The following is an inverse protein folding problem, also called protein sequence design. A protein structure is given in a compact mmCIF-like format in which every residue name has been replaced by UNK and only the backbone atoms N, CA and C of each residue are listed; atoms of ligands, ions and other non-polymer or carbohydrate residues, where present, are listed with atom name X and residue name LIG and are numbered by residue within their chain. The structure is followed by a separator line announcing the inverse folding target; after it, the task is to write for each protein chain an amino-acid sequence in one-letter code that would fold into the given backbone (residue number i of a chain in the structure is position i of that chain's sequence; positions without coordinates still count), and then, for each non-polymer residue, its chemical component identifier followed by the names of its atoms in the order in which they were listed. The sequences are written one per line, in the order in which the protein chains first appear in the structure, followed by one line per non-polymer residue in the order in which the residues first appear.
data_IF_751263938675
#
_entry.id   IF_751263938675
#
_cell.length_a   1.000
_cell.length_b   1.000
_cell.length_c   1.000
_cell.angle_alpha   90.00
_cell.angle_beta   90.00
_cell.angle_gamma   90.00
#
_symmetry.space_group_name_H-M   'P 1'
#
loop_
_entity.id
_entity.type
_entity.pdbx_description
1 polymer ?
#
# COMPACT_ATOMS: atom_id res chain seq x y z
N UNK A 1 -59.84 -40.92 -34.81
CA UNK A 1 -59.01 -41.32 -34.28
C UNK A 1 -57.61 -41.46 -35.29
N UNK A 2 -56.74 -40.95 -35.52
CA UNK A 2 -55.70 -41.39 -36.06
C UNK A 2 -55.08 -42.53 -36.32
N UNK A 3 -54.71 -43.22 -37.16
CA UNK A 3 -54.17 -44.66 -37.43
C UNK A 3 -52.30 -44.78 -36.82
N UNK A 4 -52.02 -45.86 -36.28
CA UNK A 4 -50.57 -46.03 -35.68
C UNK A 4 -49.67 -45.89 -36.93
N UNK A 5 -49.95 -45.75 -37.95
CA UNK A 5 -49.21 -45.74 -39.32
C UNK A 5 -48.99 -43.60 -39.53
N UNK A 6 -50.15 -43.37 -39.34
CA UNK A 6 -50.81 -42.07 -39.59
C UNK A 6 -49.82 -41.34 -38.59
N UNK A 7 -49.37 -41.47 -37.65
CA UNK A 7 -48.61 -41.00 -35.87
C UNK A 7 -47.21 -41.42 -36.48
N UNK A 8 -46.92 -42.45 -36.95
CA UNK A 8 -45.24 -42.51 -37.44
C UNK A 8 -45.09 -42.29 -38.30
N UNK A 9 -45.48 -42.09 -39.46
CA UNK A 9 -45.15 -41.37 -40.55
C UNK A 9 -45.20 -39.68 -40.32
N UNK A 10 -45.72 -39.18 -39.41
CA UNK A 10 -45.39 -37.96 -39.30
C UNK A 10 -44.73 -37.20 -38.25
N UNK A 11 -44.75 -38.14 -37.27
CA UNK A 11 -43.50 -38.21 -36.11
C UNK A 11 -42.21 -38.37 -36.99
N UNK A 12 -41.84 -39.13 -37.48
CA UNK A 12 -40.73 -39.15 -38.78
C UNK A 12 -40.38 -38.26 -39.52
N UNK A 13 -41.29 -37.39 -40.15
CA UNK A 13 -40.78 -36.21 -40.86
C UNK A 13 -41.07 -35.14 -39.80
N UNK A 14 -41.36 -34.68 -38.81
CA UNK A 14 -41.09 -33.57 -37.68
C UNK A 14 -39.67 -34.09 -37.06
N UNK A 15 -39.46 -35.35 -37.01
CA UNK A 15 -38.11 -35.48 -36.52
C UNK A 15 -37.20 -35.04 -36.82
N UNK A 16 -37.14 -35.11 -38.70
CA UNK A 16 -36.12 -34.92 -39.57
C UNK A 16 -36.08 -33.53 -39.47
N UNK A 17 -37.17 -32.67 -39.18
CA UNK A 17 -37.20 -30.80 -39.67
C UNK A 17 -36.62 -30.45 -38.31
N UNK A 18 -37.05 -31.32 -37.54
CA UNK A 18 -36.67 -30.58 -36.28
C UNK A 18 -34.77 -30.76 -35.82
N UNK A 19 -34.64 -31.86 -36.35
CA UNK A 19 -32.66 -31.83 -36.22
C UNK A 19 -32.29 -31.05 -37.36
N UNK A 20 -32.83 -30.66 -38.42
CA UNK A 20 -32.54 -29.72 -39.50
C UNK A 20 -32.60 -28.60 -39.04
N UNK A 21 -33.37 -28.39 -38.67
CA UNK A 21 -33.76 -26.96 -37.86
C UNK A 21 -32.78 -26.38 -36.21
N UNK A 22 -32.73 -27.79 -36.02
CA UNK A 22 -31.71 -27.28 -34.61
C UNK A 22 -30.26 -27.39 -35.06
N UNK A 23 -30.04 -28.30 -36.03
CA UNK A 23 -28.28 -28.07 -36.51
C UNK A 23 -27.91 -26.65 -37.49
N UNK A 24 -29.62 -26.00 -38.11
CA UNK A 24 -29.30 -24.53 -38.54
C UNK A 24 -28.74 -23.72 -37.34
N UNK A 25 -29.73 -23.42 -36.14
CA UNK A 25 -29.65 -22.63 -35.08
C UNK A 25 -28.59 -22.98 -34.56
N UNK A 26 -27.42 -24.17 -34.03
CA UNK A 26 -25.95 -24.66 -33.89
C UNK A 26 -25.28 -24.03 -34.42
N UNK A 27 -25.18 -24.22 -35.98
CA UNK A 27 -24.57 -23.58 -36.55
C UNK A 27 -24.17 -22.07 -37.08
N UNK A 28 -25.80 -21.30 -36.64
CA UNK A 28 -26.26 -19.83 -36.90
C UNK A 28 -25.46 -19.40 -35.70
N UNK A 29 -25.34 -20.25 -34.46
CA UNK A 29 -24.65 -19.73 -33.03
C UNK A 29 -23.38 -19.91 -33.50
N UNK A 30 -22.81 -21.09 -33.99
CA UNK A 30 -21.23 -20.83 -34.00
C UNK A 30 -20.96 -19.93 -34.83
N UNK A 31 -21.49 -19.42 -36.21
CA UNK A 31 -21.00 -18.36 -36.93
C UNK A 31 -20.94 -17.24 -36.44
N UNK A 32 -21.98 -16.87 -35.79
CA UNK A 32 -22.25 -15.76 -34.75
C UNK A 32 -21.08 -15.48 -33.66
N UNK A 33 -20.44 -16.94 -33.06
CA UNK A 33 -19.75 -16.50 -31.99
C UNK A 33 -18.26 -16.88 -32.58
N UNK A 34 -18.00 -17.38 -33.80
CA UNK A 34 -16.91 -16.83 -34.62
C UNK A 34 -16.53 -14.93 -35.24
N UNK A 35 -17.53 -15.14 -36.07
CA UNK A 35 -17.77 -13.63 -36.35
C UNK A 35 -17.34 -12.40 -35.08
N UNK A 36 -18.05 -12.55 -33.68
CA UNK A 36 -17.32 -11.91 -32.59
C UNK A 36 -16.45 -12.31 -32.12
N UNK A 37 -15.65 -13.03 -32.42
CA UNK A 37 -14.34 -13.35 -31.76
C UNK A 37 -13.08 -12.63 -33.07
N UNK A 38 -13.75 -12.96 -34.33
CA UNK A 38 -12.38 -12.18 -35.41
C UNK A 38 -12.70 -10.94 -35.54
N UNK A 39 -14.15 -9.89 -35.26
CA UNK A 39 -14.14 -8.72 -35.36
C UNK A 39 -13.81 -8.20 -33.78
N UNK A 40 -13.45 -9.11 -32.69
CA UNK A 40 -12.84 -8.33 -31.62
C UNK A 40 -10.98 -8.45 -31.94
N UNK A 41 -10.93 -9.57 -33.22
CA UNK A 41 -9.06 -9.51 -32.93
C UNK A 41 -9.17 -8.77 -33.64
N UNK A 42 -9.45 -8.51 -34.97
CA UNK A 42 -8.94 -7.42 -35.67
C UNK A 42 -9.37 -6.01 -35.59
N UNK A 43 -10.40 -5.82 -34.52
CA UNK A 43 -11.24 -4.36 -34.20
C UNK A 43 -11.46 -4.88 -32.97
N UNK A 44 -10.84 -4.46 -31.61
CA UNK A 44 -10.91 -4.86 -30.61
C UNK A 44 -11.72 -2.88 -30.20
N UNK A 45 -12.72 -3.19 -29.39
CA UNK A 45 -13.82 -2.08 -29.05
C UNK A 45 -12.41 -1.53 -28.47
N UNK A 46 -12.60 -0.04 -28.69
CA UNK A 46 -12.15 0.76 -27.89
C UNK A 46 -12.27 0.80 -26.24
N UNK A 47 -11.11 0.75 -25.20
CA UNK A 47 -11.52 0.93 -24.52
C UNK A 47 -12.38 1.96 -24.02
N UNK A 48 -13.20 2.20 -23.05
CA UNK A 48 -14.60 3.14 -22.38
C UNK A 48 -13.37 4.58 -22.33
N UNK A 49 -14.18 5.98 -22.95
CA UNK A 49 -12.92 6.93 -22.18
C UNK A 49 -12.96 7.06 -20.82
N UNK A 50 -12.21 8.07 -20.55
CA UNK A 50 -11.73 8.14 -18.88
C UNK A 50 -12.59 8.72 -18.89
N UNK A 51 -13.15 8.20 -17.03
CA UNK A 51 -14.41 9.00 -16.24
C UNK A 51 -14.37 9.81 -15.66
N UNK A 52 -13.18 10.17 -15.01
CA UNK A 52 -12.63 11.70 -14.61
C UNK A 52 -13.67 12.36 -13.27
N UNK A 53 -14.40 11.37 -12.60
CA UNK A 53 -15.41 11.50 -11.92
C UNK A 53 -15.39 12.22 -10.44
N UNK A 54 -14.27 12.36 -10.22
CA UNK A 54 -13.87 13.68 -9.06
C UNK A 54 -13.56 14.74 -9.63
N UNK A 55 -13.93 15.04 -11.18
CA UNK A 55 -13.12 16.91 -11.71
C UNK A 55 -11.49 16.62 -11.41
N UNK A 56 -11.02 18.27 -11.32
CA UNK A 56 -9.51 18.08 -11.30
C UNK A 56 -9.30 17.42 -9.32
N UNK A 57 -8.09 16.84 -9.60
CA UNK A 57 -7.33 16.23 -8.21
C UNK A 57 -6.78 17.43 -7.59
N UNK A 58 -6.38 17.32 -6.07
CA UNK A 58 -5.31 17.77 -5.45
C UNK A 58 -3.97 17.15 -5.93
N UNK A 59 -2.91 18.47 -6.26
CA UNK A 59 -1.95 18.08 -6.29
C UNK A 59 -1.04 16.98 -5.29
N UNK A 60 -0.24 16.10 -5.48
CA UNK A 60 0.07 15.03 -4.63
C UNK A 60 1.41 15.70 -3.88
N UNK A 61 1.09 16.00 -2.58
CA UNK A 61 2.24 16.23 -1.31
C UNK A 61 3.19 15.75 -1.16
N UNK A 62 4.23 15.92 -1.96
CA UNK A 62 5.57 15.58 -1.70
C UNK A 62 6.07 16.18 -1.21
N UNK A 63 6.83 15.45 -0.03
CA UNK A 63 7.44 16.42 0.92
C UNK A 63 8.78 17.34 0.30
N UNK A 64 8.83 18.12 0.48
CA UNK A 64 10.08 19.53 0.31
C UNK A 64 11.32 18.78 0.34
N UNK A 65 12.12 18.95 -0.88
CA UNK A 65 13.52 19.02 -1.06
C UNK A 65 14.65 19.97 -0.87
N UNK A 66 15.73 19.63 0.35
CA UNK A 66 16.53 20.75 0.21
C UNK A 66 17.24 21.16 -1.28
N UNK A 67 17.46 21.99 -1.69
CA UNK A 67 18.24 22.01 -3.36
C UNK A 67 18.06 21.37 -4.32
N UNK A 68 17.71 21.74 -5.69
CA UNK A 68 17.96 21.13 -6.92
C UNK A 68 19.17 20.86 -6.88
N UNK A 69 19.41 19.51 -7.09
CA UNK A 69 20.67 18.49 -7.52
C UNK A 69 20.18 18.33 -8.89
N UNK A 70 21.03 18.60 -9.55
CA UNK A 70 21.60 18.33 -11.24
C UNK A 70 22.20 16.84 -11.11
N UNK A 71 20.70 16.07 -11.28
CA UNK A 71 20.76 14.92 -11.64
C UNK A 71 21.26 14.35 -13.02
N UNK A 72 22.12 13.69 -13.53
CA UNK A 72 22.06 13.02 -14.74
C UNK A 72 21.49 11.22 -15.06
N UNK A 73 20.31 11.20 -15.74
CA UNK A 73 19.55 10.02 -15.78
C UNK A 73 19.62 9.48 -16.79
N UNK A 74 20.06 8.04 -16.30
CA UNK A 74 20.68 6.79 -17.58
C UNK A 74 19.26 5.91 -17.67
N UNK A 75 18.69 5.33 -19.09
CA UNK A 75 17.81 3.99 -18.76
C UNK A 75 18.58 3.39 -19.22
N UNK A 76 18.79 2.01 -18.27
CA UNK A 76 19.43 0.93 -18.64
C UNK A 76 18.29 -0.31 -17.62
N UNK A 77 17.23 -0.34 -18.37
CA UNK A 77 15.90 -1.44 -17.94
C UNK A 77 16.93 -2.53 -18.84
N UNK A 78 16.06 -4.07 -18.11
CA UNK A 78 16.17 -5.14 -18.82
C UNK A 78 16.06 -4.93 -20.22
N UNK A 79 15.16 -4.69 -20.78
CA UNK A 79 14.65 -4.70 -22.36
C UNK A 79 15.14 -3.35 -22.76
N UNK A 80 16.32 -2.70 -22.64
CA UNK A 80 16.84 -1.23 -22.84
C UNK A 80 15.50 -0.52 -23.52
N UNK A 81 14.45 -0.44 -22.88
CA UNK A 81 13.25 0.45 -23.74
C UNK A 81 12.31 1.01 -22.42
N UNK A 82 11.88 1.79 -22.47
CA UNK A 82 10.83 2.10 -21.40
C UNK A 82 9.43 1.36 -21.44
N UNK A 83 8.92 1.04 -20.52
CA UNK A 83 7.35 0.41 -20.40
C UNK A 83 6.60 1.09 -20.96
N UNK A 84 5.62 0.31 -21.92
CA UNK A 84 3.98 0.72 -22.36
C UNK A 84 2.86 1.10 -20.73
N UNK A 85 2.89 2.29 -20.66
CA UNK A 85 1.90 2.26 -20.11
C UNK A 85 0.03 2.11 -20.57
N UNK A 86 -0.70 1.52 -19.66
CA UNK A 86 -2.11 2.01 -20.22
C UNK A 86 -2.03 3.30 -20.29
N UNK A 87 -3.56 4.00 -20.98
CA UNK A 87 -3.88 5.40 -21.25
C UNK A 87 -4.05 6.17 -20.16
N UNK A 88 -4.58 5.34 -19.21
CA UNK A 88 -5.45 5.48 -18.25
C UNK A 88 -5.10 4.53 -16.61
N UNK A 89 -5.44 5.03 -15.52
CA UNK A 89 -5.30 4.28 -13.88
C UNK A 89 -6.46 5.00 -12.86
N UNK A 90 -7.01 3.92 -12.16
CA UNK A 90 -8.09 4.36 -11.04
C UNK A 90 -7.17 5.02 -10.04
N UNK A 91 -7.99 6.22 -9.76
CA UNK A 91 -8.16 7.00 -8.38
C UNK A 91 -9.26 6.74 -7.39
N UNK A 92 -8.73 6.34 -6.48
CA UNK A 92 -9.10 5.92 -5.14
C UNK A 92 -9.86 7.24 -4.66
N UNK A 93 -10.99 7.18 -3.89
CA UNK A 93 -11.49 8.22 -2.78
C UNK A 93 -10.62 7.72 -1.31
N UNK A 94 -9.99 7.98 -0.63
CA UNK A 94 -9.24 7.91 1.10
C UNK A 94 -10.75 8.04 1.81
N UNK A 95 -10.64 6.84 2.61
CA UNK A 95 -12.03 7.04 3.57
C UNK A 95 -11.59 8.16 4.48
N UNK A 96 -12.48 8.32 5.02
CA UNK A 96 -12.47 9.90 5.92
C UNK A 96 -12.65 9.07 7.28
N UNK A 97 -11.88 9.49 8.00
CA UNK A 97 -12.05 9.00 9.85
C UNK A 97 -13.55 9.59 10.31
N UNK A 98 -14.68 9.68 11.03
CA UNK A 98 -15.64 10.13 11.08
C UNK A 98 -15.79 10.34 12.73
N UNK A 99 -16.06 11.44 13.20
CA UNK A 99 -16.12 12.08 14.97
C UNK A 99 -17.16 10.97 15.27
N UNK A 100 -16.81 10.71 16.65
CA UNK A 100 -17.38 9.44 17.48
C UNK A 100 -18.10 9.94 18.44
N UNK A 101 -18.93 10.05 19.56
CA UNK A 101 -19.23 10.48 20.42
C UNK A 101 -18.58 9.65 21.82
N UNK A 102 -18.24 8.45 21.43
CA UNK A 102 -18.21 7.35 22.18
C UNK A 102 -16.27 6.64 21.80
N UNK A 103 -15.54 7.61 20.99
CA UNK A 103 -14.59 7.66 20.46
C UNK A 103 -13.43 7.30 21.75
N UNK A 104 -13.53 8.29 22.94
CA UNK A 104 -13.12 8.18 23.85
C UNK A 104 -12.56 7.05 25.14
N UNK A 105 -14.03 6.76 25.11
CA UNK A 105 -14.36 5.73 25.12
C UNK A 105 -13.68 4.23 25.44
N UNK A 106 -14.00 4.46 23.63
CA UNK A 106 -13.44 3.13 23.21
C UNK A 106 -11.85 3.30 23.07
N UNK A 107 -11.38 4.35 23.42
CA UNK A 107 -9.99 4.20 23.00
C UNK A 107 -9.37 3.58 24.46
N UNK A 108 -9.98 4.22 25.64
CA UNK A 108 -9.68 3.64 26.76
C UNK A 108 -9.65 2.11 26.96
N UNK A 109 -10.68 1.73 26.83
CA UNK A 109 -11.16 -0.02 26.42
C UNK A 109 -10.28 -0.83 25.77
N UNK A 110 -9.96 -0.14 24.59
CA UNK A 110 -8.52 -0.68 24.15
C UNK A 110 -7.38 -0.70 24.27
N UNK A 111 -6.71 0.83 24.90
CA UNK A 111 -5.61 1.01 25.17
C UNK A 111 -5.45 0.40 26.72
N UNK A 112 -6.14 -0.11 27.48
CA UNK A 112 -6.30 -0.70 28.75
C UNK A 112 -5.86 -2.20 28.70
N UNK A 113 -6.32 -3.29 28.03
CA UNK A 113 -5.76 -4.37 27.20
C UNK A 113 -4.33 -4.51 27.15
N UNK A 114 -3.80 -3.42 26.75
CA UNK A 114 -2.07 -3.35 26.58
C UNK A 114 -1.68 -2.50 27.81
N UNK A 115 -2.29 -2.53 29.25
CA UNK A 115 -1.96 -2.04 30.44
C UNK A 115 -2.12 -0.38 30.28
N UNK A 116 -2.60 0.58 29.84
CA UNK A 116 -2.78 1.58 29.31
C UNK A 116 -3.70 2.46 30.17
N UNK A 117 -3.30 2.28 31.39
CA UNK A 117 -5.05 2.19 32.44
C UNK A 117 -4.86 3.41 32.91
N UNK A 118 -4.15 4.30 32.75
CA UNK A 118 -4.40 5.47 33.81
C UNK A 118 -4.84 6.40 32.66
N UNK A 119 -5.44 7.68 33.29
CA UNK A 119 -6.47 8.73 33.18
C UNK A 119 -5.81 9.32 32.12
N UNK A 120 -6.52 9.66 30.90
CA UNK A 120 -5.81 9.81 30.11
C UNK A 120 -5.91 11.54 29.76
N UNK A 121 -4.70 12.37 29.11
CA UNK A 121 -4.80 13.65 29.46
C UNK A 121 -4.86 14.59 27.68
N UNK A 122 -5.96 15.54 27.87
CA UNK A 122 -6.38 16.32 26.36
C UNK A 122 -4.63 16.82 25.59
N UNK A 123 -4.10 16.21 24.61
CA UNK A 123 -3.19 17.17 24.45
C UNK A 123 -3.53 18.21 23.21
N UNK A 124 -4.63 17.81 22.46
CA UNK A 124 -4.84 18.49 21.41
C UNK A 124 -6.00 18.08 20.74
N UNK A 125 -6.96 18.90 20.35
CA UNK A 125 -8.64 18.22 19.84
C UNK A 125 -8.73 16.96 19.87
N UNK A 126 -8.55 16.01 19.38
CA UNK A 126 -8.56 14.76 19.40
C UNK A 126 -7.61 14.18 19.62
N UNK A 127 -6.05 14.31 19.92
CA UNK A 127 -5.62 13.80 20.36
C UNK A 127 -5.53 13.68 22.13
N UNK A 128 -5.05 12.32 22.30
CA UNK A 128 -5.10 12.31 23.93
C UNK A 128 -3.66 11.31 24.36
N UNK A 129 -2.98 11.59 25.09
CA UNK A 129 -2.16 11.36 25.91
C UNK A 129 -2.39 10.15 27.08
N UNK A 130 -2.17 8.84 26.92
CA UNK A 130 -1.89 7.90 27.62
C UNK A 130 -0.36 7.45 28.11
N UNK A 131 -0.61 7.21 29.35
CA UNK A 131 0.73 6.77 29.94
C UNK A 131 0.85 5.14 30.74
N UNK A 132 1.76 4.83 31.04
CA UNK A 132 1.78 3.57 31.59
C UNK A 132 3.50 3.50 32.50
N UNK A 133 3.24 3.01 33.52
CA UNK A 133 4.77 2.45 34.50
C UNK A 133 5.37 1.75 34.22
N UNK A 134 4.95 0.26 33.89
CA UNK A 134 5.20 -1.00 34.04
C UNK A 134 5.08 -1.73 32.63
N UNK A 135 6.48 -1.79 31.83
CA UNK A 135 7.69 -2.51 33.02
C UNK A 135 8.14 -0.89 33.29
N UNK A 136 8.34 0.01 32.64
CA UNK A 136 9.06 1.11 32.17
C UNK A 136 7.86 2.21 32.30
N UNK A 137 8.33 3.54 32.13
CA UNK A 137 7.38 4.38 31.47
C UNK A 137 7.54 4.51 29.78
N UNK A 138 6.00 4.16 29.58
CA UNK A 138 5.89 4.63 28.53
C UNK A 138 4.77 5.90 27.55
N UNK A 139 4.45 6.43 27.03
CA UNK A 139 3.76 7.33 26.03
C UNK A 139 3.36 7.24 25.31
N UNK A 140 1.91 7.33 24.89
CA UNK A 140 1.37 6.84 23.74
C UNK A 140 0.62 7.90 23.43
N UNK A 141 0.72 8.52 22.61
CA UNK A 141 -0.65 9.69 21.75
C UNK A 141 -1.00 9.41 20.47
N UNK A 142 -2.64 9.25 21.11
CA UNK A 142 -3.59 8.55 20.50
C UNK A 142 -4.58 9.43 19.64
N UNK A 143 -5.13 9.49 18.52
CA UNK A 143 -6.03 10.07 18.14
C UNK A 143 -7.23 9.16 17.86
N UNK A 144 -8.34 10.16 18.44
CA UNK A 144 -9.80 8.94 18.70
C UNK A 144 -10.05 8.82 17.61
N UNK A 145 -9.69 9.76 17.05
CA UNK A 145 -10.99 9.77 15.42
C UNK A 145 -10.03 9.06 14.63
N UNK A 146 -8.80 9.02 14.19
CA UNK A 146 -8.29 8.51 13.22
C UNK A 146 -7.50 7.26 13.98
N UNK A 147 -7.76 6.56 14.61
CA UNK A 147 -7.10 5.76 15.24
C UNK A 147 -5.34 5.57 15.26
N UNK A 148 -4.73 6.38 14.54
CA UNK A 148 -3.09 6.90 14.00
C UNK A 148 -2.64 6.88 15.89
N UNK A 149 -1.37 6.79 16.06
CA UNK A 149 -0.49 6.84 17.24
C UNK A 149 0.73 6.89 17.28
N UNK A 150 0.82 7.45 17.96
CA UNK A 150 2.88 7.58 18.33
C UNK A 150 3.28 7.00 19.94
N UNK A 151 3.58 5.49 20.19
CA UNK A 151 4.18 5.15 21.14
C UNK A 151 6.15 5.44 21.30
N UNK A 152 6.31 6.21 22.38
CA UNK A 152 7.54 6.37 23.13
C UNK A 152 7.89 6.04 24.15
N UNK A 153 9.05 6.19 24.32
CA UNK A 153 9.56 5.49 25.90
C UNK A 153 11.15 5.58 25.96
N UNK A 154 11.53 5.65 27.02
CA UNK A 154 13.51 5.82 27.67
C UNK A 154 13.73 4.28 27.85
N UNK A 155 13.39 3.67 26.56
CA UNK A 155 13.71 2.32 26.81
C UNK A 155 15.25 2.17 26.13
N UNK A 156 16.35 2.71 26.07
CA UNK A 156 17.48 3.29 25.71
C UNK A 156 18.29 3.05 26.51
N UNK A 157 17.61 3.35 27.99
CA UNK A 157 18.29 3.41 29.32
C UNK A 157 18.57 2.71 30.36
N UNK A 158 17.21 1.39 29.56
CA UNK A 158 17.10 -0.31 30.51
C UNK A 158 18.17 -0.81 29.89
N UNK A 159 18.94 -1.31 31.21
CA UNK A 159 20.14 -1.98 31.09
C UNK A 159 19.76 -2.90 30.47
N UNK A 160 18.22 -4.35 30.47
CA UNK A 160 17.95 -5.20 29.47
C UNK A 160 17.72 -5.19 28.38
N UNK A 161 17.33 -4.01 28.70
CA UNK A 161 17.05 -3.42 26.78
C UNK A 161 18.79 -3.75 25.78
N UNK A 162 19.42 -2.95 26.71
CA UNK A 162 20.87 -2.72 26.11
C UNK A 162 21.72 -3.75 26.57
N UNK A 163 21.17 -4.99 27.55
CA UNK A 163 21.91 -5.71 27.17
C UNK A 163 21.58 -7.03 26.12
N UNK A 164 20.27 -6.69 25.73
CA UNK A 164 19.15 -7.86 24.52
C UNK A 164 18.98 -8.56 25.46
N UNK A 165 18.62 -8.41 26.80
CA UNK A 165 17.94 -9.73 27.83
C UNK A 165 16.98 -9.95 27.27
N UNK A 166 16.54 -11.67 27.07
CA UNK A 166 15.00 -12.08 26.29
C UNK A 166 14.47 -11.29 24.74
N UNK A 167 15.84 -10.94 24.26
CA UNK A 167 15.37 -10.73 22.75
C UNK A 167 15.43 -12.17 22.14
N UNK A 168 14.47 -11.93 21.21
CA UNK A 168 14.16 -13.16 20.73
C UNK A 168 15.13 -13.39 19.69
N UNK A 169 15.39 -14.91 19.16
CA UNK A 169 16.68 -15.47 18.40
C UNK A 169 15.88 -15.58 17.07
N UNK A 170 14.21 -15.19 17.22
CA UNK A 170 13.68 -15.83 15.43
C UNK A 170 13.10 -14.57 14.98
N UNK A 171 13.31 -14.39 13.67
CA UNK A 171 12.61 -12.80 13.57
C UNK A 171 10.90 -12.95 13.20
N UNK A 172 10.70 -14.32 12.93
CA UNK A 172 9.33 -14.68 12.54
C UNK A 172 8.72 -14.28 13.97
N UNK A 173 8.91 -14.63 15.33
CA UNK A 173 8.58 -13.98 16.48
C UNK A 173 8.42 -12.75 16.99
N UNK A 174 9.42 -11.62 16.07
CA UNK A 174 9.61 -10.45 16.34
C UNK A 174 8.40 -9.90 15.70
N UNK A 175 7.76 -10.15 14.33
CA UNK A 175 7.36 -10.03 13.54
C UNK A 175 5.64 -10.25 14.21
N UNK A 176 5.04 -11.54 15.16
CA UNK A 176 4.17 -11.69 15.88
C UNK A 176 3.86 -10.66 17.03
N UNK A 177 5.35 -10.55 17.75
CA UNK A 177 4.61 -9.25 18.76
C UNK A 177 4.54 -8.29 18.31
N UNK A 178 4.69 -7.97 17.00
CA UNK A 178 4.45 -6.49 16.39
C UNK A 178 2.84 -6.64 16.33
N UNK A 179 2.48 -7.73 15.40
CA UNK A 179 0.91 -8.27 14.91
C UNK A 179 0.35 -8.15 15.76
N UNK A 180 0.52 -9.00 17.37
CA UNK A 180 -0.49 -8.87 18.41
C UNK A 180 -0.53 -7.95 19.26
N UNK A 181 0.95 -6.81 19.30
CA UNK A 181 0.86 -5.63 19.62
C UNK A 181 -0.93 -4.68 19.02
N UNK A 182 -0.66 -4.74 17.99
CA UNK A 182 -1.61 -4.13 16.76
C UNK A 182 -2.50 -4.71 17.12
N UNK A 183 -2.57 -6.03 17.00
CA UNK A 183 -4.52 -6.77 17.25
C UNK A 183 -5.07 -6.58 18.51
N UNK A 184 -4.08 -6.22 19.77
CA UNK A 184 -4.41 -6.07 20.69
C UNK A 184 -4.74 -5.05 21.35
N UNK A 185 -4.58 -3.54 20.31
CA UNK A 185 -5.47 -2.38 20.77
C UNK A 185 -6.41 -2.24 19.34
N UNK A 186 -6.71 -3.16 18.30
CA UNK A 186 -7.53 -3.36 17.10
C UNK A 186 -7.18 -2.52 16.47
N UNK A 187 -5.80 -1.88 16.57
CA UNK A 187 -5.18 -1.26 14.50
C UNK A 187 -4.63 -2.34 14.13
N UNK A 188 -4.74 -3.54 13.23
CA UNK A 188 -4.29 -4.62 12.45
C UNK A 188 -5.39 -5.10 11.83
N UNK A 189 -5.49 -4.28 10.56
CA UNK A 189 -6.18 -4.13 9.17
C UNK A 189 -5.59 -5.28 8.67
N UNK A 190 -5.92 -6.20 9.45
CA UNK A 190 -5.67 -7.66 8.31
C UNK A 190 -5.67 -7.47 7.00
N UNK A 191 -7.41 -7.54 6.46
CA UNK A 191 -7.31 -6.87 4.83
C UNK A 191 -6.58 -6.43 4.29
N UNK A 192 -6.11 -5.21 4.58
CA UNK A 192 -5.48 -4.41 4.02
C UNK A 192 -3.93 -4.20 3.91
N UNK A 193 -3.46 -5.12 4.82
CA UNK A 193 -1.82 -5.37 4.99
C UNK A 193 -1.63 -6.28 4.38
N UNK A 194 -0.47 -6.47 3.67
CA UNK A 194 0.30 -7.52 3.33
C UNK A 194 1.06 -8.03 4.51
N UNK A 195 0.50 -9.20 4.71
CA UNK A 195 1.13 -9.73 6.38
C UNK A 195 2.73 -10.71 6.00
N UNK A 196 2.92 -11.21 4.16
CA UNK A 196 3.59 -11.90 3.55
C UNK A 196 5.11 -10.75 3.52
N UNK A 197 4.76 -9.27 3.65
CA UNK A 197 5.46 -8.21 3.15
C UNK A 197 6.36 -7.75 4.31
N UNK A 198 6.17 -8.33 5.55
CA UNK A 198 6.38 -7.64 6.88
C UNK A 198 8.10 -7.24 6.74
N UNK A 199 7.93 -6.86 6.71
CA UNK A 199 10.01 -6.04 6.52
C UNK A 199 10.84 -6.15 8.23
N UNK A 200 11.69 -6.85 8.68
CA UNK A 200 12.47 -6.71 9.77
C UNK A 200 13.96 -6.23 10.23
N UNK A 201 14.06 -5.02 10.00
CA UNK A 201 15.28 -4.24 9.92
C UNK A 201 15.49 -4.51 11.89
N UNK A 202 17.08 -5.62 11.77
CA UNK A 202 17.49 -5.96 12.84
C UNK A 202 18.87 -4.54 13.40
N UNK A 203 19.05 -4.63 14.45
CA UNK A 203 19.41 -3.56 15.37
C UNK A 203 20.07 -3.50 16.52
N UNK A 204 21.68 -3.35 16.36
CA UNK A 204 22.13 -2.95 17.48
C UNK A 204 22.03 -1.45 18.34
N UNK A 205 22.35 -1.81 19.83
CA UNK A 205 22.17 -0.42 20.39
C UNK A 205 24.02 -0.57 20.88
N UNK A 206 24.54 0.43 20.42
CA UNK A 206 25.76 1.34 20.50
C UNK A 206 26.26 2.57 21.37
N UNK A 207 26.70 3.00 22.07
CA UNK A 207 26.62 4.07 22.76
C UNK A 207 25.23 5.21 22.71
N UNK A 208 23.86 4.50 23.01
CA UNK A 208 22.79 4.92 22.88
C UNK A 208 22.19 5.08 21.75
N UNK A 209 22.87 4.86 20.53
CA UNK A 209 22.58 5.13 19.03
C UNK A 209 22.04 3.50 18.57
N UNK A 210 20.87 3.30 17.64
CA UNK A 210 20.48 2.40 17.01
C UNK A 210 21.41 2.34 15.86
N UNK A 211 21.71 1.31 15.68
CA UNK A 211 22.63 0.98 14.14
C UNK A 211 22.23 -0.24 13.29
N UNK A 212 22.28 -0.40 11.94
CA UNK A 212 21.80 -1.24 11.76
C UNK A 212 22.74 -2.78 11.46
N UNK A 213 22.13 -3.95 12.32
CA UNK A 213 22.66 -5.13 11.80
C UNK A 213 22.04 -6.18 10.70
N UNK A 214 22.88 -7.14 10.52
CA UNK A 214 22.57 -8.94 9.42
C UNK A 214 22.37 -9.52 10.47
N UNK A 215 23.16 -9.37 11.48
CA UNK A 215 23.04 -10.81 12.44
C UNK A 215 22.23 -10.94 13.86
N UNK A 216 21.16 -11.36 13.82
CA UNK A 216 20.13 -11.65 14.97
C UNK A 216 20.98 -11.58 16.22
N UNK A 217 21.95 -12.88 15.96
CA UNK A 217 22.63 -12.97 17.09
C UNK A 217 23.40 -11.35 18.15
N UNK A 218 23.40 -10.53 17.25
CA UNK A 218 23.88 -9.53 17.56
C UNK A 218 23.08 -8.57 17.77
N UNK A 219 21.69 -8.65 17.59
CA UNK A 219 21.00 -7.90 17.35
C UNK A 219 20.07 -7.62 18.72
N UNK A 220 19.63 -6.42 19.65
CA UNK A 220 19.43 -5.81 20.67
C UNK A 220 17.66 -5.28 20.41
N UNK A 221 17.53 -5.04 19.34
CA UNK A 221 15.99 -4.11 19.08
C UNK A 221 15.73 -4.97 17.46
N UNK A 222 14.79 -4.80 17.16
CA UNK A 222 14.36 -4.83 15.79
C UNK A 222 13.00 -4.37 15.42
N UNK A 223 13.39 -3.22 14.37
CA UNK A 223 12.16 -2.51 13.90
C UNK A 223 11.48 -3.13 12.42
N UNK A 224 10.20 -3.27 12.88
CA UNK A 224 8.84 -4.66 12.08
C UNK A 224 8.42 -3.47 10.87
N UNK A 225 8.49 -3.22 9.83
CA UNK A 225 7.68 -2.21 9.28
C UNK A 225 6.24 -3.43 8.53
N UNK A 226 5.23 -2.55 8.49
CA UNK A 226 4.42 -3.10 7.98
C UNK A 226 3.73 -2.61 6.63
N UNK A 227 3.28 -2.88 5.69
CA UNK A 227 2.86 -2.87 4.44
C UNK A 227 1.70 -2.98 3.76
N UNK A 228 0.94 -2.02 3.19
CA UNK A 228 -0.67 -2.27 2.35
C UNK A 228 -0.10 -2.96 1.35
N UNK A 229 -1.34 -3.62 1.36
CA UNK A 229 -1.62 -4.58 0.16
C UNK A 229 -1.90 -3.84 -1.35
N UNK A 230 -1.62 -4.68 -2.38
CA UNK A 230 -1.52 -3.85 -3.60
C UNK A 230 -3.02 -3.08 -4.01
N UNK A 231 -3.21 -2.56 -4.11
CA UNK A 231 -4.07 -1.88 -4.59
C UNK A 231 -4.49 -2.00 -6.40
N UNK A 232 -5.51 -2.69 -7.40
CA UNK A 232 -5.52 -2.93 -8.26
C UNK A 232 -4.71 -3.72 -8.61
N UNK A 233 -3.76 -4.17 -8.60
CA UNK A 233 -2.20 -4.78 -8.65
C UNK A 233 -1.30 -3.83 -8.82
N UNK A 234 -1.88 -2.81 -8.49
CA UNK A 234 -0.11 -1.32 -8.02
C UNK A 234 0.06 -1.50 -6.96
N UNK A 235 1.27 -1.59 -6.83
CA UNK A 235 1.92 -1.16 -5.04
C UNK A 235 1.86 -0.19 -4.72
N UNK A 236 1.96 0.05 -3.22
CA UNK A 236 1.59 1.36 -2.62
C UNK A 236 2.55 1.11 -2.58
N UNK A 237 3.54 2.96 -2.42
CA UNK A 237 4.42 3.66 -1.87
C UNK A 237 4.16 4.58 -1.18
N UNK A 238 5.29 4.62 -0.17
CA UNK A 238 5.27 5.85 0.79
C UNK A 238 6.38 6.79 0.48
N UNK A 239 6.56 8.07 1.38
CA UNK A 239 7.69 9.05 1.34
C UNK A 239 8.84 8.10 1.08
N UNK A 240 9.19 7.47 2.26
CA UNK A 240 10.57 6.17 1.73
C UNK A 240 9.91 4.89 1.58
N UNK A 241 10.47 4.72 0.14
CA UNK A 241 10.20 3.10 -0.23
C UNK A 241 10.75 1.92 0.36
N UNK A 242 11.44 2.73 1.40
CA UNK A 242 12.17 1.53 2.14
C UNK A 242 11.61 1.04 3.35
N UNK A 243 10.65 2.15 4.17
CA UNK A 243 10.18 1.90 5.20
C UNK A 243 8.48 2.09 5.15
N UNK A 244 7.98 2.47 6.77
CA UNK A 244 6.74 2.45 6.05
C UNK A 244 6.09 3.11 7.33
N UNK A 245 4.84 4.11 7.32
CA UNK A 245 4.27 4.98 8.59
C UNK A 245 3.80 4.03 9.62
N UNK A 246 3.47 2.61 9.60
CA UNK A 246 3.33 1.53 10.12
C UNK A 246 4.43 0.56 10.91
N UNK A 247 5.05 0.69 11.88
CA UNK A 247 6.27 0.31 12.53
C UNK A 247 6.40 0.41 13.86
N UNK A 248 7.21 -0.77 14.41
CA UNK A 248 7.26 -1.23 15.66
C UNK A 248 8.72 -1.00 16.18
N UNK A 249 9.29 -0.69 17.52
CA UNK A 249 10.52 -1.45 17.64
C UNK A 249 10.60 -1.91 18.61
N UNK A 250 10.47 -3.39 18.63
CA UNK A 250 10.69 -4.43 19.59
C UNK A 250 11.85 -4.38 20.42
N UNK A 251 12.23 -4.32 21.28
CA UNK A 251 13.16 -5.40 21.97
C UNK A 251 13.42 -6.07 23.24
N UNK A 252 14.35 -6.69 23.70
CA UNK A 252 14.13 -7.47 24.93
C UNK A 252 13.31 -6.72 26.07
N UNK A 253 13.58 -7.29 27.33
CA UNK A 253 13.47 -6.91 28.58
C UNK A 253 13.71 -7.58 29.54
N UNK A 254 13.26 -7.49 30.79
CA UNK A 254 13.56 -8.14 32.00
C UNK A 254 13.06 -9.38 32.07
N UNK A 255 11.43 -10.09 31.55
CA UNK A 255 10.82 -10.36 31.76
C UNK A 255 10.70 -11.75 30.47
N UNK A 256 10.16 -10.67 29.72
CA UNK A 256 9.82 -10.59 27.92
C UNK A 256 10.25 -10.08 27.22
N UNK A 257 10.39 -10.15 25.81
CA UNK A 257 10.26 -9.30 24.70
C UNK A 257 9.17 -7.56 24.84
N UNK A 258 9.54 -7.00 24.35
CA UNK A 258 8.15 -5.77 24.30
C UNK A 258 7.98 -4.87 23.19
N UNK A 259 7.57 -4.21 22.91
CA UNK A 259 7.36 -3.09 21.67
C UNK A 259 7.92 -1.80 22.88
N UNK A 260 8.42 -1.07 22.51
CA UNK A 260 8.84 0.27 23.33
C UNK A 260 8.80 1.53 22.51
N UNK A 261 8.95 1.51 20.93
CA UNK A 261 8.10 2.22 20.34
C UNK A 261 7.38 2.08 19.03
N UNK A 262 6.55 2.68 18.72
CA UNK A 262 5.58 2.71 17.03
C UNK A 262 4.76 3.55 17.27
N UNK A 263 5.13 3.83 15.78
CA UNK A 263 4.38 4.76 14.54
C UNK A 263 3.28 4.29 14.21
N UNK A 264 1.80 4.29 14.10
CA UNK A 264 0.93 3.86 13.39
C UNK A 264 0.20 5.21 12.68
N UNK A 265 0.19 5.21 11.64
CA UNK A 265 -0.70 5.98 10.29
C UNK A 265 -1.01 5.59 9.39
N UNK A 266 -2.04 5.42 8.88
CA UNK A 266 -3.13 4.04 8.54
C UNK A 266 -4.16 4.86 8.01
N UNK A 267 -4.21 5.15 6.39
CA UNK A 267 -4.84 5.34 5.69
C UNK A 267 -5.38 4.55 4.65
N UNK A 268 -7.02 4.44 4.76
CA UNK A 268 -7.34 3.39 3.75
C UNK A 268 -8.50 3.86 2.34
N UNK A 269 -8.09 3.16 1.42
CA UNK A 269 -8.61 3.71 0.18
C UNK A 269 -10.09 2.95 -0.10
N UNK A 270 -11.03 3.75 -0.32
CA UNK A 270 -12.19 3.00 -0.70
C UNK A 270 -12.44 1.61 -1.89
N UNK A 271 -13.28 1.29 -2.16
CA UNK A 271 -13.48 0.39 -3.41
C UNK A 271 -14.17 1.25 -4.39
N UNK A 272 -14.76 2.64 -4.19
CA UNK A 272 -15.01 3.21 -5.35
C UNK A 272 -13.55 4.11 -6.03
N UNK A 273 -13.96 4.26 -7.46
CA UNK A 273 -12.65 4.58 -7.83
C UNK A 273 -13.35 5.22 -9.02
N UNK A 274 -12.62 5.89 -9.61
CA UNK A 274 -12.33 6.74 -11.34
C UNK A 274 -11.35 7.03 -12.24
N UNK A 275 -11.44 6.94 -13.05
CA UNK A 275 -10.22 6.66 -14.23
C UNK A 275 -9.61 7.76 -14.53
N UNK A 276 -8.47 8.10 -14.50
CA UNK A 276 -8.15 9.32 -15.30
C UNK A 276 -6.76 9.27 -16.17
N UNK A 277 -6.18 9.80 -17.13
CA UNK A 277 -5.36 10.24 -17.51
C UNK A 277 -4.31 9.93 -17.23
N UNK A 278 -3.25 9.01 -17.82
CA UNK A 278 -1.79 9.16 -17.42
C UNK A 278 -0.82 9.67 -18.30
N UNK A 279 0.48 10.08 -17.61
CA UNK A 279 2.04 10.54 -18.56
C UNK A 279 2.00 8.97 -18.91
N UNK A 280 2.89 8.61 -19.85
CA UNK A 280 3.57 7.98 -20.76
C UNK A 280 4.65 7.87 -19.94
N UNK A 281 5.51 6.33 -19.99
CA UNK A 281 6.90 6.69 -19.18
C UNK A 281 7.85 7.62 -19.91
N UNK A 282 7.83 7.84 -21.19
CA UNK A 282 8.55 9.00 -22.17
C UNK A 282 8.24 10.20 -21.75
N UNK A 283 7.06 11.01 -21.55
CA UNK A 283 6.82 11.77 -20.74
C UNK A 283 7.28 12.18 -19.04
N UNK A 284 6.97 10.98 -18.20
CA UNK A 284 7.17 10.84 -16.73
C UNK A 284 8.84 10.95 -16.76
N UNK A 285 9.64 10.15 -17.30
CA UNK A 285 10.95 10.54 -17.38
C UNK A 285 11.79 11.94 -17.95
N UNK A 286 10.95 12.52 -18.92
CA UNK A 286 11.43 13.91 -19.16
C UNK A 286 11.54 14.75 -18.11
N UNK A 287 9.78 14.57 -17.68
CA UNK A 287 9.49 15.37 -16.12
C UNK A 287 10.33 15.39 -14.79
N UNK A 288 10.95 13.71 -14.86
CA UNK A 288 12.11 13.66 -14.42
C UNK A 288 13.43 14.43 -14.30
N UNK A 289 14.13 14.38 -15.30
CA UNK A 289 15.07 15.03 -15.52
C UNK A 289 15.15 16.57 -16.07
N UNK A 290 13.58 17.47 -15.69
CA UNK A 290 13.71 18.44 -15.79
C UNK A 290 13.69 18.86 -14.30
N UNK A 291 13.93 17.88 -13.10
CA UNK A 291 13.75 18.76 -12.02
C UNK A 291 12.40 18.55 -11.06
N UNK A 292 11.31 17.68 -12.16
CA UNK A 292 10.07 17.93 -11.13
C UNK A 292 9.10 16.72 -10.62
N UNK A 293 10.35 15.55 -10.22
CA UNK A 293 10.43 14.68 -9.98
C UNK A 293 10.65 14.51 -8.11
N UNK A 294 9.90 13.95 -7.16
CA UNK A 294 10.22 13.35 -5.69
C UNK A 294 11.53 12.77 -5.81
N UNK A 295 12.81 12.81 -5.19
CA UNK A 295 13.74 12.00 -4.82
C UNK A 295 13.26 11.35 -3.61
N UNK A 296 12.75 9.96 -3.79
CA UNK A 296 12.09 9.16 -2.69
C UNK A 296 13.91 8.72 -1.69
N UNK A 297 14.94 8.42 -2.70
CA UNK A 297 15.65 7.49 -1.95
C UNK A 297 17.40 7.88 -2.70
N UNK A 298 17.91 8.37 -2.35
CA UNK A 298 19.21 8.03 -2.97
C UNK A 298 20.44 8.00 -1.78
N UNK A 299 20.77 6.89 -1.24
CA UNK A 299 21.45 6.71 -0.03
C UNK A 299 23.25 7.42 -0.76
N UNK A 300 23.30 6.63 -1.67
CA UNK A 300 25.04 6.79 -1.95
C UNK A 300 25.34 8.36 -2.58
N UNK A 301 24.14 9.35 -2.36
CA UNK A 301 24.35 11.12 -2.54
C UNK A 301 24.73 10.88 -3.93
N UNK A 302 24.95 10.32 -4.85
CA UNK A 302 25.33 10.54 -6.40
C UNK A 302 24.18 10.86 -7.39
N UNK A 303 24.72 11.83 -8.04
CA UNK A 303 24.05 12.61 -8.99
C UNK A 303 23.87 11.69 -10.41
N UNK A 304 24.64 11.01 -10.98
CA UNK A 304 24.30 9.90 -11.67
C UNK A 304 23.61 9.14 -11.51
N UNK A 305 22.55 8.73 -11.74
CA UNK A 305 21.68 7.75 -11.75
C UNK A 305 21.33 6.77 -12.67
N UNK A 306 21.78 5.43 -12.85
CA UNK A 306 20.91 4.14 -13.67
C UNK A 306 19.69 3.83 -13.31
N UNK A 307 18.69 3.94 -13.77
CA UNK A 307 17.53 3.97 -13.80
C UNK A 307 16.84 2.55 -14.50
N UNK A 308 16.50 1.49 -13.61
CA UNK A 308 16.75 -0.14 -13.53
C UNK A 308 15.18 -0.61 -13.96
N UNK A 309 14.15 0.57 -13.51
CA UNK A 309 12.47 -0.16 -13.56
C UNK A 309 11.91 1.43 -13.50
N UNK A 310 11.19 0.68 -14.36
CA UNK A 310 10.01 2.21 -14.36
C UNK A 310 8.38 1.48 -14.38
N UNK A 311 7.92 1.89 -12.94
CA UNK A 311 6.57 1.63 -13.23
C UNK A 311 5.69 2.11 -12.54
N UNK A 312 4.13 1.90 -12.65
CA UNK A 312 3.17 2.74 -12.22
C UNK A 312 2.29 1.74 -10.29
N UNK A 313 2.51 2.86 -9.93
CA UNK A 313 2.38 2.69 -8.64
C UNK A 313 1.22 3.42 -7.59
N UNK A 314 0.95 3.42 -6.61
CA UNK A 314 0.25 4.37 -5.75
C UNK A 314 0.92 5.19 -4.68
N UNK A 315 0.64 5.97 -4.48
CA UNK A 315 1.48 6.77 -3.20
C UNK A 315 0.85 7.39 -2.17
N UNK A 316 0.96 6.73 -0.88
CA UNK A 316 0.20 7.61 0.48
C UNK A 316 1.22 8.07 1.32
N UNK A 317 1.03 10.06 1.19
CA UNK A 317 1.70 11.01 1.48
C UNK A 317 1.94 10.52 3.18
N UNK A 318 2.25 11.45 4.03
CA UNK A 318 2.94 11.00 5.32
C UNK A 318 1.41 12.28 6.14
N UNK A 319 0.66 12.75 5.17
CA UNK A 319 -0.28 13.47 5.88
C UNK A 319 -1.49 12.96 5.46
N UNK A 320 -2.45 13.45 5.80
CA UNK A 320 -4.03 12.39 5.18
C UNK A 320 -3.93 13.54 4.11
N UNK A 321 -4.34 12.55 3.02
CA UNK A 321 -4.88 12.67 1.85
C UNK A 321 -6.59 12.43 1.11
N UNK A 322 -7.27 13.09 0.25
CA UNK A 322 -8.42 13.16 0.04
C UNK A 322 -8.58 11.39 -1.18
N UNK A 323 -7.49 11.33 -1.72
CA UNK A 323 -7.43 10.51 -3.23
C UNK A 323 -6.39 9.69 -3.22
N UNK A 324 -5.93 8.21 -3.10
CA UNK A 324 -5.04 7.16 -3.45
C UNK A 324 -4.64 8.05 -5.21
N UNK A 325 -3.60 8.21 -5.26
CA UNK A 325 -3.28 8.79 -6.46
C UNK A 325 -2.08 7.85 -7.03
N UNK A 326 -2.35 7.64 -8.34
CA UNK A 326 -1.12 6.92 -9.14
C UNK A 326 0.19 7.82 -9.11
N UNK A 327 1.19 7.00 -9.57
CA UNK A 327 2.65 7.56 -9.56
C UNK A 327 3.44 7.02 -10.30
N UNK A 328 4.31 6.97 -11.05
CA UNK A 328 5.41 6.67 -11.84
C UNK A 328 6.74 6.58 -11.09
N UNK A 329 7.07 5.49 -10.19
CA UNK A 329 8.00 4.97 -9.75
C UNK A 329 9.63 4.79 -10.99
N UNK A 330 10.41 5.63 -10.64
CA UNK A 330 11.70 5.08 -10.82
C UNK A 330 12.28 4.43 -10.17
N UNK A 331 12.80 3.27 -10.13
CA UNK A 331 14.09 2.37 -9.19
C UNK A 331 15.13 1.91 -9.78
N UNK A 332 16.21 2.80 -9.50
CA UNK A 332 17.64 3.05 -10.09
C UNK A 332 18.76 1.77 -9.10
N UNK A 333 19.37 1.50 -9.59
CA UNK A 333 20.77 1.03 -8.75
C UNK A 333 21.05 1.59 -7.43
N UNK A 334 21.84 0.98 -6.83
CA UNK A 334 22.11 1.16 -5.39
C UNK A 334 20.95 1.90 -3.94
N UNK A 335 19.61 0.98 -4.64
CA UNK A 335 18.56 1.85 -3.59
C UNK A 335 18.01 3.27 -3.90
N UNK A 336 17.84 3.59 -5.08
CA UNK A 336 17.20 4.80 -6.02
C UNK A 336 16.08 4.66 -5.87
N UNK A 337 15.25 6.04 -5.73
CA UNK A 337 14.08 5.54 -6.00
C UNK A 337 13.36 7.09 -6.24
N UNK A 338 12.72 7.33 -7.46
CA UNK A 338 12.28 8.99 -7.44
C UNK A 338 10.79 8.90 -8.18
N UNK A 339 9.85 9.49 -7.57
CA UNK A 339 8.53 9.51 -8.24
C UNK A 339 7.92 10.66 -8.25
N UNK A 340 7.18 10.22 -9.40
CA UNK A 340 6.22 11.25 -10.35
C UNK A 340 4.91 11.04 -10.15
N UNK A 341 4.33 11.92 -10.23
CA UNK A 341 2.47 11.97 -10.02
C UNK A 341 1.98 11.59 -11.73
N UNK A 342 1.78 10.12 -12.06
CA UNK A 342 1.08 9.82 -13.15
C UNK A 342 0.11 10.42 -13.84
N UNK A 343 -0.75 11.04 -13.04
CA UNK A 343 -1.83 11.67 -13.35
C UNK A 343 -1.43 13.30 -14.18
N UNK A 344 -2.19 13.37 -15.23
CA UNK A 344 -1.52 14.53 -16.99
C UNK A 344 -2.24 15.68 -15.91
N UNK A 345 -1.15 16.95 -15.92
CA UNK A 345 -1.38 18.08 -15.20
C UNK A 345 -2.82 18.91 -15.42
N UNK A 346 -3.44 18.19 -16.60
CA UNK A 346 -4.81 19.42 -16.93
C UNK A 346 -5.56 18.83 -16.25
N UNK A 347 -5.43 17.78 -15.28
CA UNK A 347 -6.43 16.71 -14.34
C UNK A 347 -6.12 17.49 -13.06
N UNK A 348 -5.02 17.73 -12.71
CA UNK A 348 -4.12 18.19 -11.65
C UNK A 348 -4.58 20.33 -10.95
N UNK A 349 -5.23 20.26 -9.61
CA UNK A 349 -5.89 21.54 -9.27
C UNK A 349 -4.57 22.18 -8.51
N UNK A 350 -4.71 23.63 -9.40
CA UNK A 350 -3.44 24.25 -8.82
C UNK A 350 -3.71 25.03 -7.56
#
# INVERSE_FOLDING_TARGET
MPTLSQISSETRILVKWCGITLGAVIFLFILFKLGVMTKNALYPTPPPPPTVGYNKLPQIDFPRQEGSKNFVFYVDTVSGKLPNFPDRVSVFRMIKPQADLLALKKAEEKLSRIKFDLIPTLVSKNVYRFTTSSPFPKTLLYNIFTSDFTLTSSYITDVNVVSGKNFPTDVSIISDIAQNFLSGIGALPTTDLDLERIKTELLTINNYVLMPTTSISSAQAARVYFFQNNKNKLPIFYTDPNTSPINLLITGGKDQPQVVEAKFTYQEASDESETYPIRTASEALDELKNGNGFIASNPTKKNSISITNIYLAYYISENRQNYLMPIVVFEGNENFFAYISAIKDEWISM
#
